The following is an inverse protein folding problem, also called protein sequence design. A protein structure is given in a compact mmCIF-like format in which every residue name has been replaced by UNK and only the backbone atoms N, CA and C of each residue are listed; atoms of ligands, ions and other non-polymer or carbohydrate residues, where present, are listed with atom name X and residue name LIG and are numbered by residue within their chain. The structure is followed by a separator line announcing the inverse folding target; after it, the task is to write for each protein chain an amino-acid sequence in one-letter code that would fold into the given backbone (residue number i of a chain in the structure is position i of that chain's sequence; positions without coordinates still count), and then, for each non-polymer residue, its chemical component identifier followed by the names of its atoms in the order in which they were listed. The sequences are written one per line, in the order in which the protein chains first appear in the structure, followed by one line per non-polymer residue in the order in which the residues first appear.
data_IF_087177667019
#
_entry.id   IF_087177667019
#
_cell.length_a   1.000
_cell.length_b   1.000
_cell.length_c   1.000
_cell.angle_alpha   90.00
_cell.angle_beta   90.00
_cell.angle_gamma   90.00
#
_symmetry.space_group_name_H-M   'P 1'
#
loop_
_entity.id
_entity.type
_entity.pdbx_description
1 polymer ?
#
# COMPACT_ATOMS: atom_id res chain seq x y z
N UNK A 1 14.65 -6.47 13.34
CA UNK A 1 15.41 -5.80 11.91
C UNK A 1 14.12 -5.36 10.92
N UNK A 2 15.39 -4.50 10.34
CA UNK A 2 14.94 -3.23 9.22
C UNK A 2 14.15 -3.65 8.22
N UNK A 3 14.44 -4.97 7.83
CA UNK A 3 13.93 -5.73 6.78
C UNK A 3 12.69 -6.23 6.68
N UNK A 4 12.29 -6.32 8.18
CA UNK A 4 11.02 -6.88 8.82
C UNK A 4 10.27 -5.79 9.07
N UNK A 5 10.83 -4.40 9.39
CA UNK A 5 9.64 -3.16 8.75
C UNK A 5 8.99 -2.91 7.68
N UNK A 6 10.09 -3.04 6.34
CA UNK A 6 10.08 -3.49 5.22
C UNK A 6 8.92 -3.91 4.52
N UNK A 7 8.77 -5.11 5.10
CA UNK A 7 8.41 -6.21 5.16
C UNK A 7 6.71 -5.68 5.41
N UNK A 8 6.89 -5.94 6.86
CA UNK A 8 5.10 -5.79 7.33
C UNK A 8 4.89 -3.81 6.74
N UNK A 9 5.58 -3.13 5.93
CA UNK A 9 5.16 -1.69 5.33
C UNK A 9 4.49 -2.43 3.76
N UNK A 10 5.21 -3.47 3.12
CA UNK A 10 4.74 -4.09 1.92
C UNK A 10 3.43 -4.80 2.13
N UNK A 11 3.23 -5.29 3.18
CA UNK A 11 1.80 -5.87 3.27
C UNK A 11 0.60 -5.37 3.59
N UNK A 12 0.61 -4.04 4.31
CA UNK A 12 -0.33 -3.25 4.68
C UNK A 12 -0.12 -2.00 3.32
N UNK A 13 0.63 -1.96 2.49
CA UNK A 13 0.47 -1.16 1.19
C UNK A 13 -0.47 -2.19 0.09
N UNK A 14 -0.15 -3.67 -0.01
CA UNK A 14 -0.90 -4.25 -0.26
C UNK A 14 -2.54 -4.50 -0.24
N UNK A 15 -2.33 -4.54 1.04
CA UNK A 15 -3.56 -4.79 1.93
C UNK A 15 -4.83 -3.34 1.00
N UNK A 16 -3.99 -2.38 0.88
CA UNK A 16 -4.61 -0.76 0.62
C UNK A 16 -4.97 -0.74 -0.94
N UNK A 17 -4.25 -1.68 -1.76
CA UNK A 17 -3.74 -1.79 -2.93
C UNK A 17 -4.57 -2.70 -3.30
N UNK A 18 -4.86 -3.85 -3.22
CA UNK A 18 -6.54 -5.00 -2.78
C UNK A 18 -7.71 -4.21 -2.52
N UNK A 19 -7.55 -3.14 -1.75
CA UNK A 19 -8.85 -2.78 -1.64
C UNK A 19 -9.58 -1.91 -2.65
N UNK A 20 -8.39 -1.22 -3.60
CA UNK A 20 -8.06 -0.76 -4.03
C UNK A 20 -8.98 -0.89 -5.69
N UNK A 21 -8.17 -2.11 -6.10
CA UNK A 21 -8.53 -2.86 -6.93
C UNK A 21 -9.93 -3.57 -6.63
N UNK A 22 -10.54 -4.27 -5.96
CA UNK A 22 -11.60 -4.45 -5.75
C UNK A 22 -12.92 -3.62 -5.76
N UNK A 23 -12.46 -2.17 -5.23
CA UNK A 23 -13.63 -0.96 -5.30
C UNK A 23 -13.23 -0.71 -6.82
N UNK A 24 -12.00 -0.27 -7.90
CA UNK A 24 -12.35 -0.03 -9.15
C UNK A 24 -12.92 -1.51 -10.12
N UNK A 25 -13.00 -2.35 -9.70
CA UNK A 25 -13.74 -3.98 -10.40
C UNK A 25 -15.10 -3.77 -9.63
N UNK A 26 -15.71 -3.26 -8.70
CA UNK A 26 -17.40 -3.74 -8.43
C UNK A 26 -17.75 -1.74 -9.16
N UNK A 27 -16.90 -0.97 -9.35
CA UNK A 27 -17.46 0.52 -10.17
C UNK A 27 -17.81 -0.17 -11.28
N UNK A 28 -17.02 -0.59 -11.94
CA UNK A 28 -17.07 -0.52 -13.24
C UNK A 28 -18.00 -1.94 -13.60
N UNK A 29 -18.61 -2.57 -12.79
CA UNK A 29 -19.65 -4.03 -13.26
C UNK A 29 -20.85 -4.06 -12.68
N UNK A 30 -20.70 -3.57 -10.84
CA UNK A 30 -21.80 -4.21 -9.75
C UNK A 30 -22.28 -2.71 -9.51
N UNK A 31 -21.73 -1.70 -9.51
CA UNK A 31 -21.78 -0.23 -8.76
C UNK A 31 -23.39 0.27 -8.96
N UNK A 32 -24.40 0.81 -8.17
CA UNK A 32 -25.32 0.96 -8.84
C UNK A 32 -25.24 2.63 -9.08
N UNK A 33 -25.88 3.21 -9.71
CA UNK A 33 -26.17 4.54 -10.34
C UNK A 33 -26.39 5.06 -9.15
N UNK A 34 -25.53 6.62 -9.14
CA UNK A 34 -25.77 7.70 -8.02
C UNK A 34 -24.39 7.72 -7.12
N UNK A 35 -23.94 5.75 -7.06
CA UNK A 35 -22.50 5.86 -6.53
C UNK A 35 -21.48 6.55 -6.57
N UNK A 36 -20.96 7.10 -7.49
CA UNK A 36 -20.09 7.21 -8.19
C UNK A 36 -19.18 8.45 -7.50
N UNK A 37 -19.63 9.41 -6.79
CA UNK A 37 -19.29 10.34 -5.91
C UNK A 37 -18.65 9.92 -4.76
N UNK A 38 -19.19 9.26 -4.00
CA UNK A 38 -19.10 8.18 -2.58
C UNK A 38 -17.73 6.78 -3.23
N UNK A 39 -18.08 6.49 -4.28
CA UNK A 39 -17.05 5.78 -4.66
C UNK A 39 -15.20 6.53 -4.76
N UNK A 40 -15.66 7.78 -5.95
CA UNK A 40 -14.39 8.47 -5.85
C UNK A 40 -13.93 9.30 -4.60
N UNK A 41 -14.61 9.49 -3.68
CA UNK A 41 -14.30 10.21 -2.61
C UNK A 41 -13.76 9.09 -1.62
N UNK A 42 -14.12 7.61 -1.45
CA UNK A 42 -13.64 6.71 -0.73
C UNK A 42 -11.90 6.35 -1.57
N UNK A 43 -11.77 5.88 -2.78
CA UNK A 43 -10.68 5.61 -3.29
C UNK A 43 -9.60 6.60 -3.20
N UNK A 44 -9.93 7.78 -3.43
CA UNK A 44 -9.29 9.20 -3.33
C UNK A 44 -8.18 8.69 -1.83
N UNK A 45 -9.29 8.40 -0.80
CA UNK A 45 -9.16 8.77 0.69
C UNK A 45 -7.76 7.34 0.72
N UNK A 46 -7.78 6.48 0.16
CA UNK A 46 -7.35 5.30 0.20
C UNK A 46 -6.15 5.33 -0.64
N UNK A 47 -5.71 5.94 -1.77
CA UNK A 47 -4.53 6.77 -2.39
C UNK A 47 -3.92 7.44 -1.52
N UNK A 48 -4.76 7.99 -1.13
CA UNK A 48 -3.46 8.86 -0.40
C UNK A 48 -3.47 8.52 1.18
N UNK A 49 -4.18 7.52 1.64
CA UNK A 49 -3.05 6.69 2.83
C UNK A 49 -1.66 5.99 2.09
N UNK A 50 -2.44 4.95 1.02
CA UNK A 50 -1.28 4.62 0.43
C UNK A 50 0.23 5.03 -0.02
N UNK A 51 -0.16 6.81 -0.44
CA UNK A 51 0.78 7.22 -1.23
C UNK A 51 1.80 8.05 0.33
N UNK A 52 0.70 8.60 1.29
CA UNK A 52 1.70 8.37 2.39
C UNK A 52 2.50 7.71 2.97
N UNK A 53 2.11 6.18 3.06
CA UNK A 53 2.51 5.49 4.00
C UNK A 53 3.84 4.93 3.09
N UNK A 54 3.53 4.41 1.55
CA UNK A 54 4.77 4.53 1.02
C UNK A 54 6.02 5.24 0.57
N UNK A 55 5.80 6.43 1.13
CA UNK A 55 6.66 8.31 0.96
C UNK A 55 6.63 8.51 2.03
N UNK A 56 6.85 7.39 3.49
CA UNK A 56 7.06 8.08 4.73
C UNK A 56 8.89 7.88 4.67
N UNK A 57 9.06 8.90 5.24
CA UNK A 57 10.58 9.32 5.13
C UNK A 57 11.97 8.39 5.70
N UNK A 58 11.08 7.97 6.89
CA UNK A 58 11.80 6.48 7.87
C UNK A 58 11.96 5.16 6.93
N UNK A 59 11.25 5.10 5.62
CA UNK A 59 11.69 4.03 4.76
C UNK A 59 13.00 4.14 4.01
N UNK A 60 13.75 5.21 4.34
CA UNK A 60 15.32 5.33 3.36
C UNK A 60 16.00 5.14 4.42
N UNK A 61 16.04 5.15 5.81
CA UNK A 61 16.97 4.92 7.16
C UNK A 61 16.91 2.97 7.36
N UNK A 62 15.32 2.96 7.37
CA UNK A 62 15.22 1.31 7.30
C UNK A 62 15.75 0.63 5.91
N UNK A 63 15.88 1.07 4.35
CA UNK A 63 16.39 0.62 3.50
C UNK A 63 17.80 0.67 3.65
N UNK A 64 18.39 1.27 3.61
CA UNK A 64 20.12 2.02 4.15
C UNK A 64 20.57 0.72 5.53
N UNK A 65 19.47 0.79 6.64
CA UNK A 65 19.94 -0.24 7.80
C UNK A 65 19.94 -1.82 7.55
N UNK A 66 18.53 -1.95 6.55
CA UNK A 66 18.81 -3.66 5.62
C UNK A 66 19.30 -3.87 5.39
N UNK A 67 20.30 -3.19 4.10
CA UNK A 67 21.09 -3.57 3.19
C UNK A 67 22.28 -4.03 4.17
N UNK A 68 22.67 -4.16 5.31
CA UNK A 68 23.85 -3.72 6.11
C UNK A 68 23.02 -5.58 6.96
N UNK A 69 22.08 -5.87 7.06
CA UNK A 69 21.57 -7.08 7.75
C UNK A 69 21.87 -8.20 7.29
N UNK A 70 22.35 -9.24 8.41
CA UNK A 70 22.15 -10.59 7.80
C UNK A 70 21.57 -11.25 7.30
N UNK A 71 20.97 -10.84 5.99
CA UNK A 71 19.80 -11.31 4.96
C UNK A 71 19.88 -13.13 3.99
N UNK A 72 18.60 -13.41 4.39
CA UNK A 72 18.73 -15.10 3.65
C UNK A 72 18.79 -14.47 1.76
N UNK A 73 19.07 -15.38 1.29
CA UNK A 73 19.38 -15.21 -0.31
C UNK A 73 18.01 -14.38 -0.97
N UNK A 74 17.03 -14.73 -0.32
CA UNK A 74 15.87 -14.19 -1.55
C UNK A 74 15.51 -12.68 -1.21
N UNK A 75 16.16 -12.09 0.15
CA UNK A 75 16.02 -11.08 0.90
C UNK A 75 16.97 -10.36 0.89
N UNK A 76 17.98 -10.42 -0.16
CA UNK A 76 18.64 -9.53 -0.59
C UNK A 76 18.93 -8.68 -1.29
#
# INVERSE_FOLDING_TARGET
MSFQKLDDLCHKLEALEHALAILGADEATHMAVGGGEKRAEAMSALAGMYHTRATAPEIADWIAAAEQEALGEEQR
#
